data_IF_606386519792
#
_entry.id   IF_606386519792
#
_cell.length_a   1.000
_cell.length_b   1.000
_cell.length_c   1.000
_cell.angle_alpha   90.00
_cell.angle_beta   90.00
_cell.angle_gamma   90.00
#
_symmetry.space_group_name_H-M   'P 1'
#
loop_
_entity.id
_entity.type
_entity.pdbx_description
1 polymer ?
#
# COMPACT_ATOMS: atom_id res chain seq x y z
N UNK A 1 -18.17 15.85 -15.88
CA UNK A 1 -16.79 14.91 -15.38
C UNK A 1 -16.22 14.18 -16.38
N UNK A 2 -14.90 14.27 -16.98
CA UNK A 2 -13.63 13.86 -17.55
C UNK A 2 -14.00 11.90 -17.18
N UNK A 3 -14.78 11.54 -18.03
CA UNK A 3 -14.60 10.18 -17.31
C UNK A 3 -13.71 8.86 -16.84
N UNK A 4 -12.53 9.42 -17.64
CA UNK A 4 -10.81 9.36 -17.15
C UNK A 4 -11.24 9.37 -15.62
N UNK A 5 -11.30 10.27 -15.31
CA UNK A 5 -11.35 11.09 -13.32
C UNK A 5 -11.43 10.25 -12.55
N UNK A 6 -12.22 8.94 -12.48
CA UNK A 6 -13.07 7.98 -11.45
C UNK A 6 -12.03 6.91 -11.06
N UNK A 7 -11.82 5.83 -12.37
CA UNK A 7 -10.91 5.11 -12.86
C UNK A 7 -9.28 6.08 -12.39
N UNK A 8 -8.89 7.03 -12.80
CA UNK A 8 -7.73 7.90 -12.08
C UNK A 8 -7.71 7.82 -10.75
N UNK A 9 -8.78 8.43 -10.55
CA UNK A 9 -8.54 8.64 -8.89
C UNK A 9 -8.41 7.24 -7.71
N UNK A 10 -9.74 6.30 -8.09
CA UNK A 10 -9.23 5.32 -7.82
C UNK A 10 -8.03 4.57 -7.53
N UNK A 11 -7.85 4.45 -8.89
CA UNK A 11 -6.31 3.70 -8.93
C UNK A 11 -5.03 4.33 -8.29
N UNK A 12 -4.95 5.42 -8.42
CA UNK A 12 -4.23 6.55 -7.24
C UNK A 12 -4.46 5.89 -5.91
N UNK A 13 -5.76 6.07 -5.76
CA UNK A 13 -5.89 6.12 -4.17
C UNK A 13 -6.10 4.57 -3.65
N UNK A 14 -5.85 3.69 -4.09
CA UNK A 14 -5.64 2.08 -4.16
C UNK A 14 -3.81 2.49 -4.01
N UNK A 15 -3.27 2.38 -5.16
CA UNK A 15 -1.96 2.90 -4.91
C UNK A 15 -1.20 3.04 -3.71
N UNK A 16 -1.72 4.61 -3.38
CA UNK A 16 -1.23 5.62 -2.51
C UNK A 16 -1.39 5.23 -1.15
N UNK A 17 -2.55 4.26 -0.83
CA UNK A 17 -2.51 3.76 0.25
C UNK A 17 -1.87 2.29 0.46
N UNK A 18 -1.90 1.61 -0.27
CA UNK A 18 -0.51 0.84 -0.03
C UNK A 18 0.40 1.27 -0.02
N UNK A 19 1.26 2.17 -1.08
CA UNK A 19 2.61 3.37 -0.22
C UNK A 19 3.25 3.27 0.43
N UNK A 20 1.43 4.05 1.47
CA UNK A 20 1.45 4.79 2.64
C UNK A 20 1.57 3.48 3.76
N UNK A 21 0.65 2.66 3.92
CA UNK A 21 1.14 0.82 4.67
C UNK A 21 2.18 0.77 4.54
N UNK A 22 3.38 0.82 3.23
CA UNK A 22 4.57 0.40 3.32
C UNK A 22 5.29 0.98 3.68
N UNK A 23 5.19 2.63 3.88
CA UNK A 23 5.96 3.27 4.51
C UNK A 23 5.85 3.61 6.13
N UNK A 24 4.97 2.86 6.68
CA UNK A 24 4.55 2.97 7.66
C UNK A 24 5.02 2.11 8.47
N UNK A 25 5.40 0.40 8.03
CA UNK A 25 5.81 -0.35 8.48
C UNK A 25 7.60 -0.40 8.12
N UNK A 26 7.70 0.02 7.24
CA UNK A 26 9.32 0.12 6.98
C UNK A 26 9.85 1.80 6.90
N UNK A 27 9.65 2.75 7.79
CA UNK A 27 9.99 3.19 8.27
C UNK A 27 11.43 3.95 7.77
N UNK A 28 12.45 3.09 7.81
CA UNK A 28 13.95 3.55 7.54
C UNK A 28 13.92 3.85 5.78
N UNK A 29 12.60 3.85 4.78
CA UNK A 29 12.70 3.95 3.68
C UNK A 29 12.19 5.34 3.81
N UNK A 30 11.29 6.09 5.04
CA UNK A 30 10.98 7.35 4.93
C UNK A 30 11.79 8.70 5.92
N UNK A 31 10.73 9.27 6.24
CA UNK A 31 11.40 10.15 7.76
C UNK A 31 10.00 9.75 8.43
N UNK A 32 9.10 8.88 8.42
CA UNK A 32 7.70 8.67 8.98
C UNK A 32 7.84 7.74 10.38
N UNK A 33 7.30 8.68 11.31
CA UNK A 33 6.92 7.31 12.24
C UNK A 33 6.01 6.75 12.23
N UNK A 34 6.38 5.56 12.70
CA UNK A 34 5.62 4.43 12.88
C UNK A 34 4.16 4.34 13.87
N UNK A 35 3.45 5.24 13.11
CA UNK A 35 2.17 5.46 14.17
C UNK A 35 0.88 4.68 13.85
N UNK A 36 1.19 3.88 12.43
CA UNK A 36 -0.28 2.89 12.07
C UNK A 36 -0.22 1.67 12.62
N UNK A 37 1.38 1.29 13.05
CA UNK A 37 0.99 -0.18 14.11
C UNK A 37 0.62 0.25 15.26
N UNK A 38 0.42 1.28 15.93
CA UNK A 38 -0.33 1.83 16.79
C UNK A 38 -1.60 1.73 17.05
N UNK A 39 -2.26 2.50 15.80
CA UNK A 39 -3.72 2.64 15.86
C UNK A 39 -4.13 1.11 15.10
N UNK A 40 -3.57 0.17 15.20
CA UNK A 40 -4.18 -0.66 14.97
C UNK A 40 -5.04 -1.15 13.52
N UNK A 41 -4.58 -0.81 12.63
CA UNK A 41 -5.16 -0.14 11.11
C UNK A 41 -4.97 -2.01 10.78
N UNK A 42 -6.25 -1.91 9.34
CA UNK A 42 -6.19 -2.93 8.57
C UNK A 42 -5.48 -2.28 7.66
N UNK A 43 -4.47 -2.83 7.08
CA UNK A 43 -3.36 -2.58 5.92
C UNK A 43 -3.29 -3.53 5.19
N UNK A 44 -2.57 -2.93 4.01
CA UNK A 44 -2.46 -4.30 2.89
C UNK A 44 -1.91 -5.30 3.34
N UNK A 45 -0.64 -4.94 4.49
CA UNK A 45 0.12 -6.71 4.68
C UNK A 45 -0.83 -7.52 6.06
N UNK A 46 -1.73 -6.75 6.71
CA UNK A 46 -2.74 -7.44 7.72
C UNK A 46 -4.25 -8.20 6.70
N UNK A 47 -3.71 -7.21 5.78
CA UNK A 47 -4.98 -8.24 5.03
C UNK A 47 -4.82 -9.28 4.12
N UNK A 48 -3.27 -9.47 3.43
CA UNK A 48 -2.72 -10.54 2.96
C UNK A 48 -2.49 -11.47 3.59
N UNK A 49 -1.77 -11.10 5.03
CA UNK A 49 -1.96 -12.15 6.26
C UNK A 49 -2.56 -13.24 6.41
N UNK A 50 -4.23 -12.42 6.38
CA UNK A 50 -5.25 -13.31 6.87
C UNK A 50 -5.76 -13.57 5.81
N UNK A 51 -5.65 -14.17 4.44
CA UNK A 51 -6.17 -14.48 3.21
C UNK A 51 -6.84 -16.05 3.29
N UNK A 52 -5.61 -16.90 3.52
CA UNK A 52 -5.81 -18.12 3.35
C UNK A 52 -5.58 -18.68 4.90
N UNK A 53 -5.36 -18.34 5.97
CA UNK A 53 -5.52 -18.89 7.43
C UNK A 53 -6.13 -17.66 8.58
N UNK A 54 -6.52 -18.50 9.66
CA UNK A 54 -6.30 -17.49 10.21
C UNK A 54 -4.81 -17.46 11.65
N UNK A 55 -3.97 -15.97 10.52
CA UNK A 55 -2.40 -15.87 11.14
C UNK A 55 -2.51 -15.30 12.62
N UNK A 56 -2.46 -16.21 12.93
CA UNK A 56 -2.46 -16.11 15.12
C UNK A 56 -2.22 -14.72 15.62
N UNK A 57 -1.14 -14.37 14.69
CA UNK A 57 -0.02 -12.72 15.15
C UNK A 57 -0.87 -11.29 14.31
N UNK A 58 -1.16 -12.07 13.33
CA UNK A 58 -2.58 -11.01 13.29
C UNK A 58 -3.81 -10.50 13.75
N UNK A 59 -4.61 -11.70 14.40
CA UNK A 59 -5.29 -12.00 15.57
C UNK A 59 -4.97 -11.01 16.79
N UNK A 60 -3.89 -11.17 17.21
CA UNK A 60 -3.22 -11.06 18.01
C UNK A 60 -3.03 -9.39 18.02
N UNK A 61 -2.01 -9.17 17.16
CA UNK A 61 -2.41 -7.68 16.69
C UNK A 61 -3.48 -6.75 17.06
N UNK A 62 -4.37 -7.30 16.38
CA UNK A 62 -6.32 -6.69 16.44
C UNK A 62 -6.57 -6.77 17.80
N UNK A 63 -6.44 -7.76 18.67
CA UNK A 63 -7.06 -7.81 19.88
C UNK A 63 -5.90 -7.13 20.51
N UNK A 64 -5.08 -7.41 20.89
CA UNK A 64 -3.94 -6.64 21.64
C UNK A 64 -3.27 -5.65 21.35
N UNK A 65 -2.70 -5.24 20.11
CA UNK A 65 -2.22 -4.47 19.69
C UNK A 65 -0.39 -4.73 19.50
N UNK A 66 0.01 -6.24 19.74
CA UNK A 66 0.74 -6.51 20.07
C UNK A 66 1.68 -7.35 18.87
N UNK A 67 2.97 -6.89 18.48
CA UNK A 67 3.79 -6.60 16.83
C UNK A 67 5.26 -7.45 17.77
N UNK A 68 4.98 -8.77 17.19
CA UNK A 68 5.55 -10.01 17.71
C UNK A 68 7.25 -9.98 16.59
N UNK A 69 8.39 -10.72 16.86
CA UNK A 69 9.22 -10.40 15.66
C UNK A 69 8.84 -11.55 14.44
N UNK A 70 7.92 -12.44 14.91
CA UNK A 70 7.11 -13.21 13.67
C UNK A 70 6.34 -12.34 13.14
N UNK A 71 5.84 -11.46 13.25
CA UNK A 71 4.51 -10.65 12.73
C UNK A 71 5.32 -9.36 11.76
N UNK A 72 6.51 -9.06 11.85
CA UNK A 72 7.80 -8.09 11.45
C UNK A 72 8.39 -9.06 10.52
N UNK A 73 9.15 -10.29 10.44
CA UNK A 73 9.65 -11.52 9.52
C UNK A 73 8.26 -11.38 8.86
N UNK A 74 7.46 -11.84 9.39
CA UNK A 74 6.01 -12.25 8.12
C UNK A 74 5.79 -11.08 7.14
N UNK A 75 5.72 -9.89 7.84
CA UNK A 75 5.37 -8.33 6.93
C UNK A 75 6.45 -8.14 6.37
N UNK A 76 7.52 -8.38 6.48
CA UNK A 76 9.35 -8.14 6.01
C UNK A 76 9.25 -8.94 4.29
N UNK A 77 8.70 -10.62 4.71
CA UNK A 77 8.77 -11.10 3.40
C UNK A 77 7.80 -10.65 2.28
N UNK A 78 6.82 -9.90 2.63
CA UNK A 78 5.76 -9.50 1.94
C UNK A 78 5.91 -8.15 1.41
N UNK A 79 7.00 -7.51 1.43
CA UNK A 79 7.54 -6.13 1.40
C UNK A 79 7.72 -6.05 -0.89
N UNK A 80 8.27 -6.95 -1.32
CA UNK A 80 8.31 -7.39 -2.58
C UNK A 80 6.96 -7.61 -3.41
N UNK A 81 6.55 -8.35 -2.87
CA UNK A 81 4.65 -8.28 -2.99
C UNK A 81 3.96 -7.12 -3.39
N UNK A 82 3.89 -6.35 -1.84
CA UNK A 82 3.67 -5.48 -2.09
C UNK A 82 4.10 -4.53 -3.21
N UNK A 83 5.15 -3.86 -3.02
CA UNK A 83 6.00 -2.72 -3.98
C UNK A 83 5.20 -3.27 -5.67
N UNK A 84 5.55 -4.76 -6.13
CA UNK A 84 5.07 -5.44 -7.06
C UNK A 84 3.41 -5.04 -7.03
N UNK A 85 2.42 -4.84 -6.13
CA UNK A 85 1.04 -4.29 -6.52
C UNK A 85 1.30 -3.00 -6.61
N UNK A 86 2.02 -2.35 -5.75
CA UNK A 86 2.15 -0.79 -5.87
C UNK A 86 2.33 -0.39 -7.18
N UNK A 87 3.26 -0.98 -7.86
CA UNK A 87 3.37 -0.57 -9.22
C UNK A 87 2.67 -1.76 -10.34
N UNK A 88 2.24 -2.42 -10.46
CA UNK A 88 0.75 -2.94 -11.10
C UNK A 88 -0.35 -2.05 -11.01
N UNK A 89 -0.18 -1.23 -9.69
CA UNK A 89 -1.71 -0.86 -9.68
C UNK A 89 -1.06 0.71 -10.84
N UNK A 90 -0.37 1.44 -10.71
CA UNK A 90 0.33 2.43 -11.59
C UNK A 90 0.51 2.24 -12.96
N UNK A 91 0.53 1.03 -13.61
CA UNK A 91 0.92 0.70 -14.80
C UNK A 91 -0.58 0.52 -15.21
N UNK A 92 -1.47 0.57 -14.23
CA UNK A 92 -3.33 0.21 -15.24
C UNK A 92 -3.18 1.63 -15.64
N UNK A 93 -2.77 3.00 -15.20
CA UNK A 93 -3.18 4.18 -15.34
C UNK A 93 -3.17 4.19 -16.77
N UNK A 94 -1.95 3.70 -17.34
CA UNK A 94 -1.55 3.95 -18.79
C UNK A 94 -2.88 3.06 -19.75
N UNK A 95 -3.70 2.23 -19.24
CA UNK A 95 -4.95 1.88 -19.86
C UNK A 95 -6.17 2.63 -19.61
N UNK A 96 -5.63 4.08 -19.29
CA UNK A 96 -7.34 4.47 -19.15
C UNK A 96 -7.71 5.71 -20.27
N UNK A 97 -8.49 5.50 -21.10
CA UNK A 97 -8.88 6.04 -22.74
C UNK A 97 -9.33 7.60 -22.26
N UNK A 98 -8.06 8.34 -22.75
CA UNK A 98 -7.91 9.66 -22.65
C UNK A 98 -7.09 10.65 -21.48
N UNK A 99 -6.62 9.48 -20.85
CA UNK A 99 -5.99 9.73 -19.85
C UNK A 99 -4.47 11.05 -20.27
N UNK A 100 -4.18 10.52 -20.66
CA UNK A 100 -2.77 11.35 -21.56
C UNK A 100 -2.45 12.57 -21.88
N UNK A 101 -3.44 13.26 -21.87
CA UNK A 101 -3.50 14.71 -21.34
C UNK A 101 -3.45 15.46 -19.97
N UNK A 102 -3.91 14.36 -18.98
CA UNK A 102 -4.15 14.76 -18.00
C UNK A 102 -2.79 14.99 -17.26
N UNK A 103 -2.34 16.14 -16.93
CA UNK A 103 -1.09 16.93 -16.19
C UNK A 103 -1.02 15.29 -14.77
N UNK A 104 -1.46 15.08 -14.13
CA UNK A 104 -1.52 14.61 -13.01
C UNK A 104 -1.24 13.11 -12.69
N UNK A 105 -1.16 12.91 -14.35
CA UNK A 105 -0.42 11.24 -14.56
C UNK A 105 0.98 11.06 -14.52
N UNK A 106 1.66 12.07 -15.01
CA UNK A 106 2.75 12.64 -14.82
C UNK A 106 3.33 12.98 -13.83
N UNK A 107 2.74 13.57 -12.72
CA UNK A 107 3.28 13.83 -11.15
C UNK A 107 3.02 12.17 -10.36
N UNK A 108 1.50 11.27 -10.76
CA UNK A 108 1.30 10.29 -10.03
C UNK A 108 2.44 9.57 -10.35
N UNK A 109 2.87 9.20 -11.40
CA UNK A 109 4.28 8.34 -12.04
C UNK A 109 5.76 8.60 -11.65
N UNK A 110 5.21 9.87 -11.82
CA UNK A 110 6.87 10.35 -10.58
C UNK A 110 7.36 10.29 -9.54
N UNK A 111 5.98 9.87 -8.64
CA UNK A 111 5.73 9.81 -7.31
C UNK A 111 6.16 8.74 -7.16
N UNK A 112 5.76 7.64 -7.92
CA UNK A 112 5.98 6.18 -7.67
C UNK A 112 7.35 6.08 -8.15
N UNK A 113 7.77 6.41 -9.09
CA UNK A 113 9.63 6.20 -9.17
C UNK A 113 10.54 6.56 -8.61
N UNK A 114 10.24 7.33 -7.96
CA UNK A 114 11.15 7.97 -7.09
C UNK A 114 11.81 7.43 -5.63
N UNK A 115 11.72 6.18 -5.60
CA UNK A 115 11.91 5.42 -4.43
C UNK A 115 12.79 3.78 -4.26
#
# INVERSE_FOLDING_TARGET
KPPFLEDFSRICGIAYQMKDDLLNFFPKLSKKTSNDLEEKRLTIFTAILSKDVENKDVVKYFETGEITSEFMDNVSQLYDIVNRLINENIEKLDGIPGIESFPALKFCKEYFNKS
#
